data_IF_598635795000
#
_entry.id   IF_598635795000
#
_cell.length_a   1.000
_cell.length_b   1.000
_cell.length_c   1.000
_cell.angle_alpha   90.00
_cell.angle_beta   90.00
_cell.angle_gamma   90.00
#
_symmetry.space_group_name_H-M   'P 1'
#
loop_
_entity.id
_entity.type
_entity.pdbx_description
1 polymer ?
#
# COMPACT_ATOMS: atom_id res chain seq x y z
N UNK A 1 4.73 -5.55 -9.39
CA UNK A 1 5.40 -4.38 -9.33
C UNK A 1 6.52 -4.23 -8.20
N UNK A 2 7.45 -3.95 -8.65
CA UNK A 2 8.76 -3.80 -7.13
C UNK A 2 9.22 -2.21 -7.64
N UNK A 3 9.04 -1.55 -6.52
CA UNK A 3 10.44 -0.64 -6.63
C UNK A 3 11.04 -0.24 -5.49
N UNK A 4 11.74 0.46 -5.98
CA UNK A 4 12.97 0.58 -4.59
C UNK A 4 13.00 1.91 -4.42
N UNK A 5 12.70 3.06 -3.48
CA UNK A 5 12.87 4.82 -3.51
C UNK A 5 13.42 4.97 -2.13
N UNK A 6 14.52 6.26 -2.41
CA UNK A 6 15.17 6.54 -1.17
C UNK A 6 13.94 8.07 -1.19
N UNK A 7 13.77 8.08 0.07
CA UNK A 7 12.77 9.10 0.65
C UNK A 7 13.33 10.13 1.50
N UNK A 8 12.64 11.09 1.47
CA UNK A 8 13.69 12.74 2.14
C UNK A 8 12.82 12.86 3.46
N UNK A 9 12.61 11.73 3.78
CA UNK A 9 11.63 12.00 5.50
C UNK A 9 12.05 10.88 6.41
N UNK A 10 11.89 10.84 7.63
CA UNK A 10 12.83 9.74 8.57
C UNK A 10 11.50 8.58 8.81
N UNK A 11 12.00 7.23 8.84
CA UNK A 11 10.97 6.41 8.76
C UNK A 11 9.50 6.61 9.48
N UNK A 12 9.59 6.41 10.62
CA UNK A 12 8.56 6.70 11.57
C UNK A 12 7.60 7.92 11.01
N UNK A 13 8.01 9.06 9.83
CA UNK A 13 6.97 9.58 9.44
C UNK A 13 6.45 9.03 8.51
N UNK A 14 6.99 8.33 7.05
CA UNK A 14 6.05 8.02 6.44
C UNK A 14 5.36 6.95 6.74
N UNK A 15 5.95 6.08 7.88
CA UNK A 15 5.17 4.54 8.31
C UNK A 15 3.29 5.46 8.99
N UNK A 16 3.94 6.30 9.46
CA UNK A 16 2.46 6.88 10.38
C UNK A 16 1.95 7.81 9.31
N UNK A 17 2.50 8.10 8.38
CA UNK A 17 1.57 8.47 7.16
C UNK A 17 0.62 7.51 6.49
N UNK A 18 1.25 6.61 6.35
CA UNK A 18 0.79 5.09 6.16
C UNK A 18 -0.48 4.21 6.91
N UNK A 19 -0.19 4.58 7.91
CA UNK A 19 -1.32 3.76 8.82
C UNK A 19 -2.37 4.72 9.23
N UNK A 20 -2.28 6.24 9.42
CA UNK A 20 -3.09 6.80 9.28
C UNK A 20 -4.02 6.95 8.08
N UNK A 21 -3.46 6.98 6.84
CA UNK A 21 -4.17 6.51 5.85
C UNK A 21 -5.13 5.34 5.74
N UNK A 22 -5.04 4.31 6.21
CA UNK A 22 -5.54 2.99 6.73
C UNK A 22 -6.18 3.29 7.77
N UNK A 23 -6.26 3.87 8.65
CA UNK A 23 -7.60 4.19 9.95
C UNK A 23 -8.38 5.21 9.38
N UNK A 24 -8.17 6.19 8.26
CA UNK A 24 -9.11 7.19 7.89
C UNK A 24 -9.87 6.02 6.60
N UNK A 25 -9.40 5.17 6.08
CA UNK A 25 -9.97 4.33 5.07
C UNK A 25 -10.88 3.28 6.00
N UNK A 26 -10.58 2.82 7.27
CA UNK A 26 -11.29 2.00 7.69
C UNK A 26 -12.45 2.77 8.16
N UNK A 27 -12.47 3.98 8.64
CA UNK A 27 -13.53 4.47 10.03
C UNK A 27 -14.45 5.21 8.09
N UNK A 28 -14.02 5.21 6.89
CA UNK A 28 -14.88 5.37 6.08
C UNK A 28 -15.56 4.49 5.40
N UNK A 29 -15.13 3.27 5.77
CA UNK A 29 -15.97 1.99 5.20
C UNK A 29 -16.59 1.10 5.80
N UNK A 30 -16.15 1.30 7.36
CA UNK A 30 -16.73 0.98 8.10
C UNK A 30 -18.09 1.54 9.15
N UNK A 31 -17.67 3.08 9.30
CA UNK A 31 -18.75 3.57 9.81
C UNK A 31 -17.58 3.55 11.67
N UNK A 32 -17.22 2.81 11.69
CA UNK A 32 -16.00 2.47 12.85
C UNK A 32 -15.24 2.99 13.42
N UNK A 33 -14.45 4.22 14.26
CA UNK A 33 -12.63 4.26 14.23
C UNK A 33 -12.16 2.58 14.41
N UNK A 34 -10.88 2.84 13.30
CA UNK A 34 -10.19 1.61 13.17
C UNK A 34 -9.57 1.58 15.07
N UNK A 35 -9.08 0.27 15.53
CA UNK A 35 -8.84 -0.64 16.36
C UNK A 35 -7.74 0.41 17.26
N UNK A 36 -7.61 1.17 18.47
CA UNK A 36 -6.18 1.93 18.96
C UNK A 36 -4.69 1.23 18.81
N UNK A 37 -4.82 0.01 19.09
CA UNK A 37 -4.07 -0.82 19.24
C UNK A 37 -3.23 -1.31 17.40
N UNK A 38 -2.52 -2.21 17.30
CA UNK A 38 -2.01 -2.71 16.15
C UNK A 38 -3.09 -2.94 15.30
N UNK A 39 -2.71 -2.45 14.16
CA UNK A 39 -3.65 -2.87 12.75
C UNK A 39 -3.28 -4.65 11.72
N UNK A 40 -2.26 -5.21 12.64
CA UNK A 40 -1.94 -6.08 11.98
C UNK A 40 -2.58 -7.21 12.07
N UNK A 41 -3.37 -8.43 11.54
CA UNK A 41 -4.34 -8.92 11.51
C UNK A 41 -5.94 -8.37 11.57
N UNK A 42 -6.12 -7.07 11.27
CA UNK A 42 -7.42 -6.00 10.58
C UNK A 42 -7.98 -6.56 9.56
N UNK A 43 -9.16 -7.19 9.62
CA UNK A 43 -10.06 -6.97 7.90
C UNK A 43 -11.24 -6.24 7.80
N UNK A 44 -11.15 -5.75 6.82
CA UNK A 44 -12.60 -4.92 6.86
C UNK A 44 -13.07 -5.63 5.12
N UNK A 45 -14.12 -5.14 4.95
CA UNK A 45 -14.80 -4.97 3.88
C UNK A 45 -14.94 -3.35 3.15
N UNK A 46 -14.76 -3.55 1.73
CA UNK A 46 -14.00 -2.11 1.18
C UNK A 46 -14.99 -2.31 -0.25
N UNK A 47 -15.33 -1.00 0.14
CA UNK A 47 -16.20 -1.18 -1.58
C UNK A 47 -15.30 0.86 -2.57
N UNK A 48 -15.03 0.45 -3.77
CA UNK A 48 -14.27 1.04 -4.75
C UNK A 48 -15.59 2.11 -5.31
N UNK A 49 -15.24 3.48 -5.54
CA UNK A 49 -16.57 4.22 -5.89
C UNK A 49 -16.93 3.73 -7.82
N UNK A 50 -16.13 2.56 -8.23
CA UNK A 50 -16.61 1.56 -9.47
C UNK A 50 -18.05 0.65 -9.04
N UNK A 51 -17.92 0.69 -7.98
CA UNK A 51 -18.84 -0.01 -7.22
C UNK A 51 -18.11 -1.57 -6.89
N UNK A 52 -17.25 -1.79 -7.31
CA UNK A 52 -16.21 -3.14 -6.96
C UNK A 52 -16.31 -3.26 -5.70
N UNK A 53 -15.95 -4.94 -4.85
CA UNK A 53 -16.33 -4.93 -3.62
C UNK A 53 -15.19 -5.69 -3.33
N UNK A 54 -14.45 -5.91 -1.99
CA UNK A 54 -13.66 -6.86 -1.98
C UNK A 54 -13.64 -6.96 0.11
N UNK A 55 -12.57 -7.79 0.16
CA UNK A 55 -11.99 -7.17 1.37
C UNK A 55 -10.37 -7.47 1.48
N UNK A 56 -10.54 -6.68 2.15
CA UNK A 56 -8.63 -6.25 2.77
C UNK A 56 -8.40 -6.59 4.38
N UNK A 57 -6.99 -7.59 3.91
CA UNK A 57 -6.48 -7.68 5.40
C UNK A 57 -5.20 -7.05 5.53
N UNK A 58 -5.11 -6.36 6.79
CA UNK A 58 -3.85 -6.33 6.93
C UNK A 58 -3.29 -7.04 7.82
N UNK A 59 -2.35 -7.50 6.94
CA UNK A 59 -1.05 -8.33 7.42
C UNK A 59 0.11 -8.59 8.58
N UNK A 60 0.64 -7.13 7.88
CA UNK A 60 1.83 -6.83 8.66
C UNK A 60 2.10 -5.23 8.53
N UNK A 61 1.85 -5.28 10.24
CA UNK A 61 1.86 -3.10 10.72
C UNK A 61 3.03 -2.66 11.89
N UNK A 62 4.01 -3.52 11.33
CA UNK A 62 5.22 -3.42 12.36
C UNK A 62 6.09 -1.74 12.21
N UNK A 63 5.85 -1.22 13.51
CA UNK A 63 6.04 0.29 13.45
C UNK A 63 7.79 0.24 12.58
N UNK A 64 7.99 1.02 12.03
CA UNK A 64 9.11 1.74 11.09
C UNK A 64 9.62 0.40 10.30
N UNK A 65 8.70 -0.17 10.18
CA UNK A 65 9.46 -2.05 9.61
C UNK A 65 8.97 -1.97 8.19
N UNK A 66 7.77 -2.31 8.92
CA UNK A 66 6.73 -3.00 7.62
C UNK A 66 5.56 -2.79 7.48
N UNK A 67 4.87 -2.39 6.82
CA UNK A 67 3.15 -2.06 6.48
C UNK A 67 2.66 -2.91 5.31
N UNK A 68 1.95 -4.21 5.00
CA UNK A 68 1.82 -4.83 3.86
C UNK A 68 0.22 -5.20 4.65
N UNK A 69 -0.71 -5.48 3.04
CA UNK A 69 -2.25 -5.95 2.95
C UNK A 69 -2.25 -6.68 1.93
N UNK A 70 -3.49 -7.37 2.15
CA UNK A 70 -3.73 -8.37 0.97
C UNK A 70 -5.57 -7.78 1.15
N UNK A 71 -5.71 -7.91 -1.08
CA UNK A 71 -6.84 -7.25 -1.33
C UNK A 71 -7.19 -8.53 -1.90
N UNK A 72 -9.00 -9.44 -1.38
CA UNK A 72 -8.96 -9.88 -2.06
C UNK A 72 -10.69 -9.35 -2.82
N UNK A 73 -11.08 -9.86 -3.89
CA UNK A 73 -11.74 -9.44 -4.90
C UNK A 73 -13.02 -11.01 -5.44
N UNK A 74 -13.79 -10.84 -5.54
CA UNK A 74 -14.15 -12.07 -6.58
C UNK A 74 -13.39 -12.42 -8.00
N UNK A 75 -12.74 -11.67 -8.26
CA UNK A 75 -12.15 -11.68 -9.03
C UNK A 75 -10.54 -11.84 -9.20
N UNK A 76 -9.67 -11.28 -7.93
CA UNK A 76 -8.36 -10.64 -8.36
C UNK A 76 -8.20 -11.19 -6.43
N UNK A 77 -6.96 -11.45 -6.24
CA UNK A 77 -5.95 -11.51 -5.41
C UNK A 77 -5.03 -10.50 -5.59
N UNK A 78 -5.16 -9.25 -4.48
CA UNK A 78 -3.57 -8.22 -4.44
C UNK A 78 -3.20 -8.70 -3.10
N UNK A 79 -1.72 -8.32 -3.52
CA UNK A 79 -0.80 -8.05 -2.56
C UNK A 79 0.07 -6.83 -2.35
N UNK A 80 0.01 -5.78 -1.49
CA UNK A 80 0.89 -4.93 -1.47
C UNK A 80 1.64 -4.91 -0.10
N UNK A 81 2.87 -4.56 -0.35
CA UNK A 81 3.87 -4.88 0.91
C UNK A 81 4.80 -3.49 0.59
N UNK A 82 5.03 -2.65 1.80
CA UNK A 82 5.73 -1.94 2.02
C UNK A 82 7.17 -1.98 2.95
N UNK A 83 8.39 -1.94 2.58
CA UNK A 83 9.30 -2.69 4.04
C UNK A 83 10.00 -1.12 3.89
N UNK A 84 10.46 -0.72 5.22
CA UNK A 84 11.40 0.68 5.28
C UNK A 84 12.61 0.21 6.06
N UNK A 85 13.77 1.07 5.72
CA UNK A 85 14.90 0.74 6.20
C UNK A 85 14.99 2.81 6.30
N UNK A 86 15.87 2.67 7.67
CA UNK A 86 16.51 3.95 7.11
C UNK A 86 17.90 4.17 6.64
N UNK A 87 18.39 5.07 5.91
CA UNK A 87 19.32 5.07 5.25
C UNK A 87 20.27 5.26 6.40
N UNK A 88 21.94 5.40 5.73
CA UNK A 88 22.75 5.95 6.60
C UNK A 88 23.40 6.38 7.47
N UNK A 89 22.35 7.75 7.41
CA UNK A 89 22.44 8.91 8.80
C UNK A 89 21.07 8.84 9.03
N UNK A 90 19.91 8.14 8.58
CA UNK A 90 18.71 7.80 9.68
C UNK A 90 17.72 9.09 9.01
N UNK A 91 18.68 10.20 8.43
CA UNK A 91 17.25 11.42 8.05
C UNK A 91 16.48 10.38 6.99
N UNK A 92 16.59 9.72 5.66
CA UNK A 92 16.01 9.52 4.92
C UNK A 92 15.86 8.17 4.58
N UNK A 93 14.83 7.35 3.65
CA UNK A 93 14.09 6.35 4.21
C UNK A 93 14.66 5.32 2.91
N UNK A 94 15.16 4.21 3.10
CA UNK A 94 14.96 3.51 1.67
C UNK A 94 13.64 2.78 2.05
N UNK A 95 12.45 3.01 1.07
CA UNK A 95 11.50 1.99 0.75
C UNK A 95 11.78 1.07 -0.09
N UNK A 96 11.25 -0.29 0.02
CA UNK A 96 11.56 -1.52 -0.90
C UNK A 96 9.50 -1.96 -0.94
N UNK A 97 9.08 -1.61 -2.15
CA UNK A 97 7.47 -1.57 -1.95
C UNK A 97 7.16 -2.94 -3.50
N UNK A 98 6.53 -4.09 -2.80
CA UNK A 98 6.05 -4.94 -4.02
C UNK A 98 4.78 -4.94 -4.13
N UNK A 99 4.10 -5.00 -5.01
CA UNK A 99 3.22 -5.32 -5.08
C UNK A 99 2.99 -6.59 -6.29
N UNK A 100 1.74 -7.41 -5.73
CA UNK A 100 1.92 -9.07 -6.34
C UNK A 100 0.48 -9.02 -6.39
N UNK A 101 -0.12 -9.47 -8.29
CA UNK A 101 -1.56 -9.33 -8.51
C UNK A 101 -1.53 -10.93 -9.00
N UNK A 102 -2.51 -11.73 -8.33
CA UNK A 102 -2.58 -13.11 -9.18
C UNK A 102 -4.90 -13.30 -9.38
N UNK A 103 -4.97 -13.41 -10.83
CA UNK A 103 -6.28 -13.90 -10.75
C UNK A 103 -6.82 -14.22 -10.98
N UNK A 104 -8.02 -15.03 -10.64
CA UNK A 104 -7.99 -15.93 -10.38
C UNK A 104 -9.03 -17.19 -11.16
N UNK A 105 -8.52 -16.11 -12.48
CA UNK A 105 -9.15 -16.80 -14.26
C UNK A 105 -8.19 -16.46 -14.78
N UNK A 106 -7.69 -17.76 -15.68
CA UNK A 106 -6.58 -17.71 -16.77
C UNK A 106 -7.14 -16.96 -17.91
N UNK A 107 -7.72 -16.46 -18.00
CA UNK A 107 -8.16 -15.61 -19.43
C UNK A 107 -7.89 -14.00 -18.27
N UNK A 108 -8.43 -13.73 -17.50
CA UNK A 108 -8.08 -12.71 -16.29
C UNK A 108 -6.59 -12.30 -16.28
N UNK A 109 -5.74 -13.37 -16.18
CA UNK A 109 -4.45 -13.26 -16.12
C UNK A 109 -3.68 -13.15 -17.10
N UNK A 110 -4.13 -13.75 -18.71
CA UNK A 110 -3.71 -13.42 -19.55
C UNK A 110 -3.34 -12.09 -19.77
N UNK A 111 -4.92 -11.52 -19.91
CA UNK A 111 -5.33 -10.03 -20.36
C UNK A 111 -4.45 -9.52 -19.27
N UNK A 112 -4.34 -9.70 -18.41
CA UNK A 112 -3.19 -8.66 -17.31
C UNK A 112 -1.96 -8.33 -17.47
N UNK A 113 -1.20 -9.47 -18.36
CA UNK A 113 -0.39 -9.70 -18.29
C UNK A 113 0.41 -8.22 -19.35
N UNK A 114 -0.71 -8.50 -20.48
CA UNK A 114 -0.20 -7.29 -21.50
C UNK A 114 -0.88 -5.64 -20.68
N UNK A 115 -1.89 -5.52 -19.89
CA UNK A 115 -2.67 -4.46 -19.51
C UNK A 115 -1.45 -4.40 -18.24
N UNK A 116 -0.74 -5.27 -17.62
CA UNK A 116 0.58 -4.49 -16.53
C UNK A 116 1.79 -3.89 -16.92
N UNK A 117 2.52 -4.63 -18.56
CA UNK A 117 2.91 -4.48 -19.24
C UNK A 117 2.80 -2.75 -19.70
N UNK A 118 1.79 -2.81 -20.11
CA UNK A 118 1.60 -1.45 -20.64
C UNK A 118 1.39 -0.10 -19.35
N UNK A 119 0.62 -0.57 -18.50
CA UNK A 119 0.00 0.26 -17.53
C UNK A 119 1.44 0.64 -15.88
N UNK A 120 1.78 -0.43 -15.79
CA UNK A 120 3.34 -0.77 -15.06
C UNK A 120 3.89 0.33 -15.38
N UNK A 121 4.54 0.63 -16.29
CA UNK A 121 5.68 2.84 -16.10
C UNK A 121 4.74 3.05 -15.46
N UNK A 122 3.28 3.50 -16.14
CA UNK A 122 2.40 4.75 -15.35
C UNK A 122 2.36 4.56 -14.19
N UNK A 123 1.57 3.47 -13.39
CA UNK A 123 1.67 3.39 -12.10
C UNK A 123 2.86 3.63 -11.42
N UNK A 124 3.98 3.20 -11.87
CA UNK A 124 5.64 3.34 -11.01
C UNK A 124 5.85 4.38 -10.70
N UNK A 125 5.65 5.57 -12.18
CA UNK A 125 6.00 7.17 -11.97
C UNK A 125 4.72 7.63 -10.95
N UNK A 126 3.16 6.94 -11.03
CA UNK A 126 2.43 7.71 -9.74
C UNK A 126 2.63 7.39 -8.43
N UNK A 127 3.58 6.03 -8.61
CA UNK A 127 3.64 6.10 -6.73
C UNK A 127 4.83 6.81 -6.45
N UNK A 128 5.57 6.48 -7.22
CA UNK A 128 7.21 7.38 -7.08
C UNK A 128 6.76 9.07 -6.59
N UNK A 129 5.81 9.78 -7.75
CA UNK A 129 5.41 10.98 -6.78
C UNK A 129 4.96 11.01 -5.94
N UNK A 130 3.74 10.01 -5.87
CA UNK A 130 2.92 10.26 -4.61
C UNK A 130 3.59 10.34 -3.52
N UNK A 131 4.82 9.29 -3.43
CA UNK A 131 5.59 9.03 -2.02
C UNK A 131 6.68 10.54 -2.05
N UNK A 132 7.25 10.85 -3.10
CA UNK A 132 7.78 11.91 -2.85
C UNK A 132 7.04 13.21 -2.32
N UNK A 133 5.85 13.31 -3.00
CA UNK A 133 5.24 14.04 -2.09
C UNK A 133 4.55 13.66 -1.13
N UNK A 134 4.29 13.17 -0.16
CA UNK A 134 4.00 12.63 1.02
C UNK A 134 6.14 12.63 2.00
N UNK A 135 6.71 12.65 0.98
CA UNK A 135 7.87 13.38 1.90
C UNK A 135 8.45 14.34 1.99
N UNK A 136 7.71 14.95 1.56
CA UNK A 136 8.13 16.80 1.10
C UNK A 136 6.89 17.15 2.16
N UNK A 137 5.93 16.54 2.10
CA UNK A 137 5.52 17.15 3.69
C UNK A 137 6.08 17.21 4.83
N UNK A 138 6.85 16.39 5.36
CA UNK A 138 7.28 16.38 6.73
C UNK A 138 8.37 18.08 6.59
N UNK A 139 8.63 18.32 5.74
CA UNK A 139 9.98 19.23 5.16
C UNK A 139 9.24 20.59 5.22
N UNK A 140 7.97 20.61 5.33
CA UNK A 140 6.82 21.95 5.51
C UNK A 140 6.73 22.67 6.70
#
# INVERSE_FOLDING_TARGET
MQIKLTLNAPVDYLYQQLIDSARADIQQQTGRPAPRQSLQGYEYAKQWSNGLTGNLKITHAQPGVRYAYELETPRDHYGVDYQFAPDTDGHQTVLEYAETFLGKDKKTNANNKLGVLFLGWCRKRRFKKMMNQMAASYNQ
#
